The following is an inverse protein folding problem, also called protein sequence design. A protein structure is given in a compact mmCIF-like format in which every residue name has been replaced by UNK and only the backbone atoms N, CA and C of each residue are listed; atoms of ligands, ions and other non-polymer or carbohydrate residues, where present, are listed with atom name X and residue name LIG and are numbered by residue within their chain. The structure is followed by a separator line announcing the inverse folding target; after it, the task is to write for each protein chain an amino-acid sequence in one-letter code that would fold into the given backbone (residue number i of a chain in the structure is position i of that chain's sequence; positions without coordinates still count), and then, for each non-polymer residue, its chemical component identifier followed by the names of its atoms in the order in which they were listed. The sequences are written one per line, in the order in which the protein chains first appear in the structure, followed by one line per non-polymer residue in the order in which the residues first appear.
data_IF_153856154047
#
_entry.id   IF_153856154047
#
_cell.length_a   1.000
_cell.length_b   1.000
_cell.length_c   1.000
_cell.angle_alpha   90.00
_cell.angle_beta   90.00
_cell.angle_gamma   90.00
#
_symmetry.space_group_name_H-M   'P 1'
#
loop_
_entity.id
_entity.type
_entity.pdbx_description
1 polymer ?
#
# COMPACT_ATOMS: atom_id res chain seq x y z
N UNK A 1 38.04 -15.99 -34.98
CA UNK A 1 37.37 -16.47 -33.55
C UNK A 1 36.81 -15.31 -32.49
N UNK A 2 36.53 -14.49 -33.20
CA UNK A 2 36.27 -13.00 -32.07
C UNK A 2 34.56 -13.40 -32.22
N UNK A 3 33.66 -13.68 -32.58
CA UNK A 3 32.16 -13.71 -32.11
C UNK A 3 32.11 -14.76 -31.04
N UNK A 4 32.45 -15.90 -30.87
CA UNK A 4 32.68 -16.63 -30.04
C UNK A 4 32.98 -15.81 -28.11
N UNK A 5 34.07 -14.79 -27.99
CA UNK A 5 34.11 -14.31 -27.40
C UNK A 5 33.28 -12.92 -27.07
N UNK A 6 32.87 -12.33 -27.98
CA UNK A 6 31.93 -11.17 -28.18
C UNK A 6 30.73 -11.61 -27.08
N UNK A 7 30.11 -12.98 -27.98
CA UNK A 7 28.91 -13.47 -27.29
C UNK A 7 29.37 -13.50 -25.83
N UNK A 8 30.28 -14.53 -25.46
CA UNK A 8 30.47 -14.74 -24.07
C UNK A 8 30.72 -13.74 -23.11
N UNK A 9 30.69 -12.77 -23.29
CA UNK A 9 30.83 -11.24 -22.56
C UNK A 9 29.78 -10.29 -22.82
N UNK A 10 29.05 -10.80 -23.82
CA UNK A 10 27.71 -10.34 -23.57
C UNK A 10 26.60 -11.37 -22.42
N UNK A 11 26.62 -12.32 -22.68
CA UNK A 11 25.70 -13.56 -21.76
C UNK A 11 26.46 -13.09 -20.46
N UNK A 12 27.79 -12.88 -20.20
CA UNK A 12 28.43 -12.68 -18.81
C UNK A 12 27.75 -11.24 -18.28
N UNK A 13 27.79 -10.48 -19.15
CA UNK A 13 27.10 -8.72 -19.13
C UNK A 13 25.63 -9.23 -18.18
N UNK A 14 25.29 -10.00 -19.20
CA UNK A 14 23.47 -10.29 -18.79
C UNK A 14 23.04 -10.92 -17.38
N UNK A 15 24.13 -11.77 -16.84
CA UNK A 15 24.29 -12.04 -16.37
C UNK A 15 24.77 -11.64 -14.91
N UNK A 16 25.90 -10.94 -15.31
CA UNK A 16 26.05 -9.98 -13.64
C UNK A 16 24.80 -8.63 -13.50
N UNK A 17 24.75 -8.36 -14.67
CA UNK A 17 23.11 -6.70 -14.16
C UNK A 17 21.94 -7.30 -14.28
N UNK A 18 21.89 -8.77 -13.54
CA UNK A 18 20.50 -8.96 -12.83
C UNK A 18 20.68 -8.53 -11.59
N UNK A 19 20.17 -7.56 -11.11
CA UNK A 19 19.64 -6.90 -9.88
C UNK A 19 18.43 -7.89 -9.14
N UNK A 20 18.73 -8.46 -8.25
CA UNK A 20 17.67 -9.40 -7.73
C UNK A 20 16.78 -8.26 -7.04
N UNK A 21 15.66 -8.47 -7.87
CA UNK A 21 14.69 -8.06 -7.40
C UNK A 21 13.85 -8.99 -6.59
N UNK A 22 14.34 -8.52 -5.43
CA UNK A 22 13.60 -9.22 -3.71
C UNK A 22 12.09 -8.91 -3.87
N UNK A 23 11.09 -9.70 -4.95
CA UNK A 23 10.05 -9.61 -4.57
C UNK A 23 9.80 -9.93 -3.21
N UNK A 24 9.14 -9.55 -2.36
CA UNK A 24 9.08 -10.01 -1.28
C UNK A 24 7.99 -11.45 -1.20
N UNK A 25 8.58 -11.99 -1.16
CA UNK A 25 7.75 -13.74 -1.49
C UNK A 25 6.97 -14.13 -0.12
N UNK A 26 7.27 -13.69 0.71
CA UNK A 26 6.01 -13.43 2.13
C UNK A 26 5.13 -11.91 2.26
N UNK A 27 4.69 -11.36 1.38
CA UNK A 27 4.11 -10.16 1.78
C UNK A 27 4.71 -9.36 2.85
N UNK A 28 6.03 -9.07 2.83
CA UNK A 28 6.38 -7.96 3.62
C UNK A 28 6.21 -6.46 3.26
N UNK A 29 5.39 -6.41 3.07
CA UNK A 29 5.19 -5.14 2.46
C UNK A 29 5.56 -3.77 3.55
N UNK A 30 5.88 -4.18 4.85
CA UNK A 30 6.55 -3.68 6.11
C UNK A 30 7.78 -2.73 5.63
N UNK A 31 8.57 -3.28 4.59
CA UNK A 31 9.21 -2.54 4.69
C UNK A 31 9.34 -1.50 3.30
N UNK A 32 8.12 -1.81 2.30
CA UNK A 32 7.99 -0.50 1.37
C UNK A 32 7.13 0.36 1.94
N UNK A 33 6.30 0.07 2.77
CA UNK A 33 5.10 0.58 3.02
C UNK A 33 5.43 1.71 4.48
N UNK A 34 6.66 1.19 5.00
CA UNK A 34 6.94 1.91 6.25
C UNK A 34 5.74 1.95 7.21
N UNK A 35 5.77 3.24 7.91
CA UNK A 35 4.24 3.18 8.79
C UNK A 35 3.00 3.88 8.24
N UNK A 36 3.09 3.83 6.50
CA UNK A 36 2.18 4.64 5.74
C UNK A 36 1.31 5.85 6.30
N UNK A 37 1.83 6.96 7.24
CA UNK A 37 1.26 7.60 7.94
C UNK A 37 1.27 8.91 6.68
N UNK A 38 -0.11 9.24 6.87
CA UNK A 38 -0.28 10.52 5.63
C UNK A 38 0.43 11.75 6.51
N UNK A 39 1.73 12.20 5.64
CA UNK A 39 2.25 13.55 6.17
C UNK A 39 1.79 14.50 5.08
N UNK A 40 1.32 15.60 5.30
CA UNK A 40 0.78 17.14 4.58
C UNK A 40 1.45 18.21 5.33
N UNK A 41 2.45 18.61 5.24
CA UNK A 41 2.66 20.36 5.81
C UNK A 41 1.62 21.20 5.45
N UNK A 42 1.14 22.24 6.98
CA UNK A 42 1.70 21.66 8.52
C UNK A 42 1.12 20.82 8.84
N UNK A 43 0.36 19.89 8.71
CA UNK A 43 -0.93 18.66 9.57
C UNK A 43 -0.02 17.75 9.70
N UNK A 44 0.00 17.42 11.22
CA UNK A 44 0.49 16.07 11.64
C UNK A 44 -0.69 14.97 11.11
N UNK A 45 -0.07 13.38 11.25
CA UNK A 45 -0.97 12.56 11.08
C UNK A 45 -1.88 12.42 12.44
N UNK A 46 -3.56 11.75 12.81
CA UNK A 46 -3.90 11.71 13.98
C UNK A 46 -4.05 10.41 13.87
N UNK A 47 -3.63 10.31 15.16
CA UNK A 47 -3.44 8.68 15.70
C UNK A 47 -4.84 8.05 16.72
N UNK A 48 -5.71 9.34 16.72
CA UNK A 48 -6.77 9.13 17.45
C UNK A 48 -7.99 7.94 17.32
N UNK A 49 -8.65 7.53 17.50
CA UNK A 49 -9.74 6.69 17.20
C UNK A 49 -10.75 8.02 16.24
N UNK A 50 -10.90 7.59 14.68
CA UNK A 50 -11.86 8.32 13.91
C UNK A 50 -13.61 8.31 14.31
N UNK A 51 -13.64 9.78 13.91
CA UNK A 51 -14.99 9.61 14.09
C UNK A 51 -15.94 8.95 12.86
N UNK A 52 -15.70 7.88 12.43
CA UNK A 52 -16.30 7.30 11.48
C UNK A 52 -15.66 5.25 11.38
N UNK A 53 -16.79 4.57 11.08
CA UNK A 53 -16.24 3.23 11.32
C UNK A 53 -16.23 2.73 9.57
N UNK A 54 -15.50 1.98 9.36
CA UNK A 54 -14.93 1.08 7.97
C UNK A 54 -15.69 -0.12 7.92
N UNK A 55 -16.17 -0.57 6.95
CA UNK A 55 -16.48 -2.19 7.13
C UNK A 55 -16.26 -2.10 5.71
N UNK A 56 -15.85 -3.84 5.19
CA UNK A 56 -15.96 -4.42 3.93
C UNK A 56 -16.75 -5.24 4.03
N UNK A 57 -17.27 -5.72 2.65
CA UNK A 57 -18.43 -6.62 2.48
C UNK A 57 -17.79 -8.32 2.37
N UNK A 58 -16.40 -8.45 2.80
CA UNK A 58 -15.71 -9.58 2.84
C UNK A 58 -14.70 -9.54 4.03
N UNK A 59 -14.25 -10.03 4.58
CA UNK A 59 -12.82 -10.73 5.85
C UNK A 59 -12.04 -11.18 4.72
N UNK A 60 -12.20 -11.79 3.78
CA UNK A 60 -11.14 -12.80 2.34
C UNK A 60 -11.12 -11.99 1.45
N UNK A 61 -9.80 -11.53 0.99
CA UNK A 61 -9.98 -11.60 -0.76
C UNK A 61 -9.12 -12.54 -1.38
N UNK A 62 -10.42 -12.38 -2.41
CA UNK A 62 -10.16 -13.15 -3.77
C UNK A 62 -9.87 -13.04 -5.21
N UNK A 63 -8.52 -12.60 -6.05
CA UNK A 63 -8.47 -12.74 -7.18
C UNK A 63 -9.65 -12.74 -8.38
N UNK A 64 -9.74 -11.33 -8.83
CA UNK A 64 -10.41 -10.81 -9.83
C UNK A 64 -12.06 -11.17 -8.87
N UNK A 65 -12.79 -11.08 -7.44
CA UNK A 65 -13.65 -10.77 -6.74
C UNK A 65 -13.60 -8.69 -6.77
N UNK A 66 -14.83 -8.09 -6.06
CA UNK A 66 -14.82 -7.46 -5.99
C UNK A 66 -15.45 -7.44 -4.36
N UNK A 67 -14.52 -6.24 -3.18
CA UNK A 67 -14.96 -6.01 -2.48
C UNK A 67 -15.27 -4.59 -1.79
N UNK A 68 -16.99 -4.31 -1.73
CA UNK A 68 -17.05 -2.88 -1.57
C UNK A 68 -16.94 -2.72 -0.15
N UNK A 69 -15.83 -1.42 0.22
CA UNK A 69 -16.07 -1.05 1.57
C UNK A 69 -17.40 0.42 1.77
N UNK A 70 -17.81 0.43 2.81
CA UNK A 70 -18.79 1.04 3.20
C UNK A 70 -17.98 1.97 4.57
N UNK A 71 -18.50 3.41 4.55
CA UNK A 71 -18.46 4.03 5.55
C UNK A 71 -19.33 4.81 6.33
N UNK A 72 -19.48 4.95 7.38
CA UNK A 72 -20.31 5.42 8.14
C UNK A 72 -19.77 6.41 9.62
N UNK A 73 -20.39 7.45 9.85
CA UNK A 73 -20.20 8.91 11.04
C UNK A 73 -20.64 7.43 12.15
N UNK A 74 -19.81 7.62 13.06
CA UNK A 74 -19.67 7.09 14.61
C UNK A 74 -20.71 8.49 14.83
N UNK A 75 -21.69 8.65 15.17
CA UNK A 75 -22.31 9.48 16.17
C UNK A 75 -21.95 9.42 17.89
N UNK A 76 -20.87 10.04 17.98
CA UNK A 76 -20.92 10.23 19.24
C UNK A 76 -21.66 10.20 20.72
N UNK A 77 -22.31 9.63 21.50
CA UNK A 77 -23.87 9.55 22.01
C UNK A 77 -23.59 11.32 22.85
N UNK A 78 -24.15 12.56 22.10
CA UNK A 78 -23.39 13.50 23.22
C UNK A 78 -23.38 14.58 21.67
N UNK A 79 -23.80 14.73 20.59
CA UNK A 79 -23.97 15.77 19.72
C UNK A 79 -24.78 16.01 19.31
N UNK A 80 -25.77 16.96 19.71
CA UNK A 80 -26.52 17.79 19.01
C UNK A 80 -26.11 18.50 18.06
N UNK A 81 -26.41 18.10 16.73
CA UNK A 81 -26.14 18.36 15.47
C UNK A 81 -26.88 19.79 14.82
N UNK A 82 -25.88 20.40 15.71
CA UNK A 82 -26.14 22.14 15.05
C UNK A 82 -25.25 22.84 14.24
N UNK A 83 -25.61 21.94 12.41
CA UNK A 83 -25.26 22.97 11.46
C UNK A 83 -23.64 23.15 11.35
N UNK A 84 -23.38 22.30 10.66
CA UNK A 84 -22.14 22.60 9.53
C UNK A 84 -22.49 22.32 8.18
N UNK A 85 -22.93 23.65 7.58
CA UNK A 85 -22.94 23.56 5.58
C UNK A 85 -22.03 23.29 5.86
N UNK A 86 -21.33 22.90 3.99
CA UNK A 86 -19.76 22.65 3.35
C UNK A 86 -19.69 24.36 2.89
#
# INVERSE_FOLDING_TARGET
MPLKASVSLLVLMCVCCVEECVCFPNGSVAFSCGNMMPVHPPYAPSTSSPPFTLSTSSATYRPGGVITGTSALRRSHGLNVSNAKY
#
